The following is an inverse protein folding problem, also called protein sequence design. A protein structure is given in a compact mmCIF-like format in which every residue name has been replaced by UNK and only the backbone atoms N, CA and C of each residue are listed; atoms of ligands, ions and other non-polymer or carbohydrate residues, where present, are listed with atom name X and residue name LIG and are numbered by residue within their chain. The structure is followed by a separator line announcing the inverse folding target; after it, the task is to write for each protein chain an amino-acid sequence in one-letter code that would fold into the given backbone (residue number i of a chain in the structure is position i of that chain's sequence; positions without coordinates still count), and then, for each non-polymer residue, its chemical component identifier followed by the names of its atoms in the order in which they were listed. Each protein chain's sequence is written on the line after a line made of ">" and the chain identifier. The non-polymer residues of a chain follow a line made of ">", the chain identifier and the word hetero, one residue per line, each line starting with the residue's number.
data_IF_316627449741
#
_entry.id   IF_316627449741
#
_cell.length_a   1.000
_cell.length_b   1.000
_cell.length_c   1.000
_cell.angle_alpha   90.00
_cell.angle_beta   90.00
_cell.angle_gamma   90.00
#
_symmetry.space_group_name_H-M   'P 1'
#
loop_
_entity.id
_entity.type
_entity.pdbx_description
1 polymer ?
#
# COMPACT_ATOMS: atom_id res chain seq x y z
N UNK A 1 -50.58 39.47 -24.71
CA UNK A 1 -50.47 38.30 -25.29
C UNK A 1 -48.75 37.97 -25.47
N UNK A 2 -48.17 37.07 -24.86
CA UNK A 2 -46.70 36.49 -25.09
C UNK A 2 -47.01 35.20 -24.68
N UNK A 3 -46.88 34.63 -25.69
CA UNK A 3 -46.40 32.56 -25.39
C UNK A 3 -45.36 32.42 -25.13
N UNK A 4 -45.73 31.90 -23.71
CA UNK A 4 -44.95 30.83 -23.06
C UNK A 4 -44.55 29.47 -23.30
N UNK A 5 -43.63 29.53 -24.10
CA UNK A 5 -43.04 28.17 -24.87
C UNK A 5 -42.42 26.82 -23.55
N UNK A 6 -43.99 25.84 -23.52
CA UNK A 6 -43.12 24.88 -22.53
C UNK A 6 -42.10 23.89 -22.98
N UNK A 7 -40.95 23.85 -22.52
CA UNK A 7 -40.07 22.60 -23.31
C UNK A 7 -40.02 21.56 -22.27
N UNK A 8 -40.76 20.39 -23.01
CA UNK A 8 -41.09 19.28 -22.25
C UNK A 8 -39.83 18.36 -22.67
N UNK A 9 -39.14 17.56 -21.77
CA UNK A 9 -37.53 17.20 -21.80
C UNK A 9 -37.50 15.91 -21.64
N UNK A 10 -37.54 15.51 -22.66
CA UNK A 10 -37.90 13.16 -22.43
C UNK A 10 -36.77 12.55 -21.90
N UNK A 11 -37.56 11.54 -20.96
CA UNK A 11 -36.39 10.85 -20.41
C UNK A 11 -36.11 9.92 -21.10
N UNK A 12 -34.59 9.31 -20.79
CA UNK A 12 -33.42 8.61 -21.56
C UNK A 12 -33.59 7.29 -20.84
N UNK A 13 -34.24 6.05 -21.13
CA UNK A 13 -33.74 4.94 -20.95
C UNK A 13 -32.03 4.59 -20.32
N UNK A 14 -32.09 4.03 -19.24
CA UNK A 14 -30.49 3.59 -18.81
C UNK A 14 -30.39 2.03 -19.52
N UNK A 15 -29.68 1.81 -20.34
CA UNK A 15 -29.24 0.40 -20.55
C UNK A 15 -28.30 -0.33 -19.72
N UNK A 16 -28.66 -1.18 -18.53
CA UNK A 16 -27.38 -2.15 -17.95
C UNK A 16 -26.35 -2.45 -18.57
N UNK A 17 -25.29 -2.07 -18.45
CA UNK A 17 -23.80 -2.80 -18.65
C UNK A 17 -23.35 -3.69 -17.75
N UNK A 18 -23.47 -4.72 -17.60
CA UNK A 18 -23.00 -5.82 -16.46
C UNK A 18 -21.31 -6.04 -16.69
N UNK A 19 -20.95 -5.02 -15.95
CA UNK A 19 -19.46 -5.11 -15.83
C UNK A 19 -18.89 -6.66 -15.35
N UNK A 20 -17.88 -7.06 -16.32
CA UNK A 20 -16.78 -8.06 -15.31
C UNK A 20 -17.14 -8.34 -13.74
N UNK A 21 -17.29 -9.70 -13.32
CA UNK A 21 -16.81 -10.02 -12.03
C UNK A 21 -15.03 -9.37 -11.43
N UNK A 22 -15.39 -8.15 -10.78
CA UNK A 22 -14.01 -8.24 -9.81
C UNK A 22 -14.03 -8.86 -8.20
N UNK A 23 -14.29 -9.75 -8.54
CA UNK A 23 -14.21 -10.76 -7.10
C UNK A 23 -13.10 -11.63 -6.90
N UNK A 24 -12.30 -11.12 -6.77
CA UNK A 24 -10.39 -11.17 -5.98
C UNK A 24 -9.86 -10.36 -5.65
N UNK A 25 -9.63 -9.58 -4.48
CA UNK A 25 -8.53 -9.49 -3.51
C UNK A 25 -8.78 -8.44 -2.29
N UNK A 26 -9.70 -9.57 -1.86
CA UNK A 26 -9.73 -9.93 -0.40
C UNK A 26 -8.84 -11.24 -0.27
N UNK A 27 -7.33 -10.47 0.70
CA UNK A 27 -6.73 -12.10 1.08
C UNK A 27 -7.42 -12.39 2.19
N UNK A 28 -8.68 -13.03 2.01
CA UNK A 28 -8.97 -13.98 3.40
C UNK A 28 -7.41 -14.46 4.32
N UNK A 29 -6.66 -13.61 4.98
CA UNK A 29 -6.07 -14.43 5.94
C UNK A 29 -7.31 -14.88 7.15
N UNK A 30 -7.48 -15.97 6.51
CA UNK A 30 -8.08 -17.33 7.61
C UNK A 30 -6.68 -18.00 8.01
N UNK A 31 -6.94 -18.23 9.46
CA UNK A 31 -5.73 -18.38 10.51
C UNK A 31 -4.50 -19.29 10.27
N UNK A 32 -3.47 -18.91 10.60
CA UNK A 32 -2.23 -19.89 10.07
C UNK A 32 -2.50 -21.16 10.54
N UNK A 33 -3.03 -22.18 8.90
CA UNK A 33 -1.95 -23.52 8.95
C UNK A 33 -0.85 -23.21 8.69
N UNK A 34 0.00 -23.84 9.72
CA UNK A 34 1.37 -23.69 8.95
C UNK A 34 1.44 -24.79 7.86
N UNK A 35 1.91 -23.98 6.85
CA UNK A 35 2.09 -24.36 5.31
C UNK A 35 3.93 -24.23 5.24
N UNK A 36 4.52 -25.53 5.07
CA UNK A 36 5.87 -25.38 5.38
C UNK A 36 5.96 -25.90 3.86
N UNK A 37 6.03 -25.07 2.84
CA UNK A 37 6.79 -24.89 1.93
C UNK A 37 8.05 -25.19 1.37
N UNK A 38 8.73 -26.21 1.31
CA UNK A 38 10.33 -26.69 1.35
C UNK A 38 10.23 -27.01 -0.26
N UNK A 39 10.11 -26.50 -1.20
CA UNK A 39 10.33 -26.25 -2.54
C UNK A 39 11.87 -26.25 -2.51
N UNK A 40 12.50 -27.15 -2.44
CA UNK A 40 13.77 -26.69 -3.53
C UNK A 40 13.75 -27.68 -4.72
N UNK A 41 13.64 -26.71 -5.97
CA UNK A 41 13.45 -27.56 -7.39
C UNK A 41 15.26 -27.62 -7.84
N UNK A 42 16.00 -28.91 -7.53
CA UNK A 42 16.97 -29.47 -7.98
C UNK A 42 17.05 -30.22 -9.25
N UNK A 43 16.89 -29.55 -10.12
CA UNK A 43 16.76 -29.86 -11.28
C UNK A 43 18.25 -30.09 -11.52
N UNK A 44 18.75 -31.71 -11.34
CA UNK A 44 20.13 -31.51 -12.29
C UNK A 44 20.08 -33.50 -12.52
N UNK A 45 19.90 -33.44 -13.96
CA UNK A 45 19.92 -34.77 -14.18
C UNK A 45 21.25 -35.20 -14.23
N UNK A 46 21.91 -35.59 -13.79
CA UNK A 46 23.31 -36.54 -13.95
C UNK A 46 23.25 -37.80 -12.93
N UNK A 47 23.32 -38.80 -13.72
CA UNK A 47 23.31 -40.48 -12.97
C UNK A 47 24.75 -40.78 -12.08
N UNK A 48 24.10 -42.20 -11.33
CA UNK A 48 24.38 -42.65 -10.30
C UNK A 48 25.62 -42.76 -9.54
N UNK A 49 25.08 -42.92 -8.12
CA UNK A 49 26.39 -43.62 -7.16
C UNK A 49 25.58 -43.90 -5.57
N UNK A 50 24.94 -45.09 -5.56
CA UNK A 50 25.65 -45.16 -3.95
C UNK A 50 24.85 -44.64 -2.76
N UNK A 51 24.46 -45.99 -2.05
CA UNK A 51 23.94 -46.43 -0.99
C UNK A 51 24.04 -46.20 0.30
N UNK A 52 23.73 -45.35 1.63
CA UNK A 52 23.94 -45.51 2.48
C UNK A 52 22.47 -45.14 3.32
N UNK A 53 21.69 -45.47 2.97
CA UNK A 53 20.21 -45.65 4.38
C UNK A 53 20.53 -45.23 5.79
N UNK A 54 20.93 -44.25 6.23
CA UNK A 54 20.69 -43.73 7.64
C UNK A 54 19.18 -42.79 8.00
N UNK A 55 18.08 -44.23 8.23
CA UNK A 55 17.24 -43.26 9.01
C UNK A 55 17.21 -42.18 9.85
N UNK A 56 16.96 -41.35 9.53
CA UNK A 56 17.09 -40.39 10.35
C UNK A 56 15.99 -40.00 11.09
N UNK A 57 14.96 -41.12 12.05
CA UNK A 57 13.43 -40.70 12.67
C UNK A 57 14.01 -39.58 13.07
N UNK A 58 13.49 -37.70 12.50
CA UNK A 58 13.10 -37.12 13.54
C UNK A 58 11.76 -36.92 14.01
N UNK A 59 11.90 -37.19 15.10
CA UNK A 59 10.57 -37.03 16.23
C UNK A 59 10.12 -35.94 16.08
N UNK A 60 9.33 -35.11 15.20
CA UNK A 60 8.52 -33.86 15.20
C UNK A 60 7.04 -34.11 16.39
N UNK A 61 7.60 -34.41 17.42
CA UNK A 61 6.63 -33.96 18.80
C UNK A 61 6.52 -33.36 19.83
N UNK A 62 7.14 -31.95 19.49
CA UNK A 62 6.94 -30.81 20.53
C UNK A 62 7.10 -29.43 19.30
N UNK A 63 6.34 -29.17 18.45
CA UNK A 63 5.88 -27.76 17.85
C UNK A 63 4.76 -27.53 18.91
N UNK A 64 4.99 -26.67 19.86
CA UNK A 64 4.31 -26.01 21.00
C UNK A 64 3.49 -24.97 20.09
N UNK A 65 2.22 -25.31 20.34
CA UNK A 65 1.29 -24.71 19.25
C UNK A 65 1.44 -22.93 19.55
N UNK A 66 1.28 -22.12 18.41
CA UNK A 66 1.79 -20.77 18.41
C UNK A 66 0.50 -20.13 19.43
N UNK A 67 0.84 -19.01 20.23
CA UNK A 67 0.31 -19.03 21.37
C UNK A 67 -0.35 -17.65 20.11
N UNK A 68 -1.24 -17.84 20.37
CA UNK A 68 -1.83 -16.63 19.42
C UNK A 68 -2.89 -15.70 20.72
N UNK A 69 -2.19 -15.51 21.75
CA UNK A 69 -3.34 -14.58 22.45
C UNK A 69 -2.54 -13.69 22.65
N UNK A 70 -1.45 -12.66 21.97
CA UNK A 70 -1.49 -11.84 21.74
C UNK A 70 -2.32 -10.32 21.37
N UNK A 71 -3.10 -10.39 22.58
CA UNK A 71 -4.18 -9.49 22.11
C UNK A 71 -3.27 -7.84 22.09
N UNK A 72 -3.51 -7.64 20.13
CA UNK A 72 -2.79 -6.22 19.93
C UNK A 72 -3.84 -4.88 20.67
N UNK A 73 -3.77 -4.37 21.84
CA UNK A 73 -4.63 -3.65 22.60
C UNK A 73 -4.14 -2.10 22.04
N UNK A 74 -5.19 -1.53 21.37
CA UNK A 74 -5.20 0.14 20.94
C UNK A 74 -6.38 0.14 20.20
N UNK A 75 -6.42 1.37 19.72
CA UNK A 75 -7.92 2.00 18.59
C UNK A 75 -7.36 1.24 17.09
N UNK A 76 -8.41 0.99 16.77
CA UNK A 76 -8.38 1.00 15.33
C UNK A 76 -7.55 2.17 14.85
N UNK A 77 -6.42 1.94 13.83
CA UNK A 77 -5.85 2.81 13.26
C UNK A 77 -6.01 3.01 11.46
N UNK A 78 -6.43 3.66 10.61
CA UNK A 78 -6.23 3.57 9.30
C UNK A 78 -5.26 4.52 8.71
N UNK A 79 -4.40 4.19 7.83
CA UNK A 79 -3.44 4.77 7.13
C UNK A 79 -3.52 4.64 5.73
N UNK A 80 -4.19 5.76 5.41
CA UNK A 80 -3.84 6.25 3.67
C UNK A 80 -2.55 6.54 3.34
N UNK A 81 -1.83 5.87 1.83
CA UNK A 81 -1.40 5.94 1.37
C UNK A 81 -1.25 6.63 -0.31
N UNK A 82 -0.39 7.62 -0.46
CA UNK A 82 -0.19 7.71 -2.05
C UNK A 82 0.80 6.83 -2.83
N UNK A 83 0.18 6.28 -3.40
CA UNK A 83 1.61 5.54 -4.40
C UNK A 83 0.79 5.94 -5.98
N UNK A 84 -0.14 7.03 -6.63
CA UNK A 84 -0.22 6.84 -8.33
C UNK A 84 0.80 7.77 -8.62
N UNK A 85 1.99 7.31 -9.65
CA UNK A 85 3.08 8.38 -9.60
C UNK A 85 3.10 9.26 -10.79
N UNK A 86 1.79 9.28 -11.63
CA UNK A 86 1.40 10.30 -12.67
C UNK A 86 0.51 11.16 -11.99
N UNK A 87 0.76 11.24 -10.52
CA UNK A 87 -0.42 12.09 -9.77
C UNK A 87 0.49 13.17 -8.50
N UNK A 88 0.97 14.45 -8.93
CA UNK A 88 1.79 14.99 -7.57
C UNK A 88 1.22 14.67 -6.43
N UNK A 89 -0.57 15.07 -6.41
CA UNK A 89 -0.72 14.75 -5.21
C UNK A 89 -2.24 14.36 -5.31
N UNK A 90 -2.95 14.50 -4.03
CA UNK A 90 -4.46 13.57 -4.15
C UNK A 90 -5.21 14.09 -3.01
N UNK A 91 -6.43 14.21 -3.10
CA UNK A 91 -7.54 14.12 -1.84
C UNK A 91 -8.37 13.05 -2.38
N UNK A 92 -8.73 12.94 -0.79
CA UNK A 92 -9.69 11.46 -0.45
C UNK A 92 -11.06 12.54 0.03
N UNK A 93 -11.98 11.25 -0.70
CA UNK A 93 -13.21 11.22 0.23
C UNK A 93 -13.50 10.00 0.55
N UNK A 94 -15.04 9.67 0.73
CA UNK A 94 -15.43 8.43 1.35
C UNK A 94 -16.52 8.37 1.24
N UNK A 95 -17.20 7.39 0.34
CA UNK A 95 -18.57 7.07 0.69
C UNK A 95 -18.90 5.94 1.82
N UNK A 96 -20.02 5.94 2.32
CA UNK A 96 -20.55 5.07 3.74
C UNK A 96 -21.80 4.45 3.55
N UNK A 97 -22.20 3.57 3.79
CA UNK A 97 -23.13 3.06 3.91
C UNK A 97 -23.35 1.16 3.28
N UNK A 98 -24.14 1.02 2.58
CA UNK A 98 -24.22 -0.70 1.67
C UNK A 98 -23.86 -0.54 0.25
N UNK A 99 -23.04 -1.28 0.17
CA UNK A 99 -22.85 -1.45 -1.23
C UNK A 99 -23.60 -1.37 -2.58
N UNK A 100 -25.01 -1.36 -2.07
CA UNK A 100 -26.11 -0.77 -2.67
C UNK A 100 -26.55 0.25 -2.91
N UNK A 101 -26.15 1.38 -1.73
CA UNK A 101 -26.77 2.59 -1.18
C UNK A 101 -25.40 3.47 -0.58
N UNK A 102 -24.26 3.63 -1.59
CA UNK A 102 -23.51 4.34 -1.31
C UNK A 102 -23.36 5.78 -1.04
N UNK A 103 -23.70 6.43 -0.15
CA UNK A 103 -23.78 8.12 0.10
C UNK A 103 -22.16 8.42 0.36
N UNK A 104 -21.74 9.77 -0.40
CA UNK A 104 -20.67 10.34 -0.01
C UNK A 104 -20.91 11.47 1.82
N UNK A 105 -19.70 10.68 2.16
CA UNK A 105 -19.55 11.25 4.21
C UNK A 105 -19.92 13.09 3.92
N UNK A 106 -20.49 13.48 4.72
CA UNK A 106 -20.36 15.38 4.48
C UNK A 106 -19.10 16.07 5.38
N UNK A 107 -18.01 15.30 5.07
CA UNK A 107 -16.74 15.54 5.58
C UNK A 107 -16.02 16.72 4.37
N UNK A 108 -15.02 17.35 5.10
CA UNK A 108 -13.79 17.57 4.33
C UNK A 108 -13.14 16.69 3.34
N UNK A 109 -13.01 17.15 2.18
CA UNK A 109 -11.65 15.92 1.43
C UNK A 109 -10.33 16.18 2.27
N UNK A 110 -10.11 14.94 2.43
CA UNK A 110 -8.46 14.78 3.03
C UNK A 110 -7.21 14.79 2.34
N UNK A 111 -6.04 14.91 2.84
CA UNK A 111 -5.92 15.84 4.28
C UNK A 111 -6.52 17.01 3.58
N UNK A 112 -6.95 18.23 4.42
CA UNK A 112 -7.49 19.52 4.45
C UNK A 112 -6.32 20.26 3.93
N UNK A 113 -4.89 20.21 4.21
CA UNK A 113 -3.78 21.10 3.45
C UNK A 113 -4.01 21.39 2.39
N UNK A 114 -3.30 22.64 1.99
CA UNK A 114 -3.72 23.20 0.35
C UNK A 114 -3.17 22.62 -0.50
N UNK A 115 -1.93 21.88 -0.07
CA UNK A 115 -1.45 20.67 -1.39
C UNK A 115 -2.22 19.63 -1.49
N UNK A 116 -3.06 18.99 -0.85
CA UNK A 116 -3.34 17.47 -0.82
C UNK A 116 -2.65 16.57 0.31
N UNK A 117 -2.67 15.44 0.25
CA UNK A 117 -2.17 14.44 0.13
C UNK A 117 -0.67 14.19 -0.84
N UNK A 118 0.63 14.41 -0.54
CA UNK A 118 1.47 14.49 -1.46
C UNK A 118 2.25 12.89 -1.99
N UNK A 119 2.64 12.59 -3.14
CA UNK A 119 2.89 11.23 -3.44
C UNK A 119 3.94 10.96 -2.58
N UNK A 120 3.86 9.70 -2.46
CA UNK A 120 5.06 8.90 -1.24
C UNK A 120 4.63 9.30 0.44
N UNK A 121 3.40 10.05 0.02
CA UNK A 121 3.53 10.46 1.72
C UNK A 121 1.99 9.56 2.36
N UNK A 122 1.72 9.93 3.41
CA UNK A 122 0.67 8.90 4.27
C UNK A 122 0.14 9.96 5.32
N UNK A 123 -1.52 9.64 5.40
CA UNK A 123 -2.10 10.37 6.30
C UNK A 123 -2.79 8.93 7.39
N UNK A 124 -2.97 9.33 8.34
CA UNK A 124 -3.69 8.31 9.47
C UNK A 124 -4.57 9.19 10.29
N UNK A 125 -5.53 8.25 10.43
CA UNK A 125 -7.11 8.35 11.29
C UNK A 125 -7.11 7.48 12.49
N UNK A 126 -7.98 7.62 13.40
CA UNK A 126 -8.45 6.50 13.77
C UNK A 126 -10.31 6.54 13.76
N UNK A 127 -10.45 7.42 13.00
CA UNK A 127 -12.00 7.59 12.48
C UNK A 127 -12.50 8.41 11.37
N UNK A 128 -13.53 7.69 10.77
CA UNK A 128 -14.17 9.28 9.93
C UNK A 128 -14.93 10.14 9.92
N UNK A 129 -15.25 10.95 10.61
CA UNK A 129 -16.33 11.35 10.72
C UNK A 129 -17.89 11.08 10.29
N UNK A 130 -18.71 11.47 10.69
CA UNK A 130 -20.03 10.46 9.75
C UNK A 130 -20.43 9.31 9.76
N UNK A 131 -18.80 8.37 9.76
CA UNK A 131 -19.42 6.65 9.32
C UNK A 131 -19.19 6.42 10.55
N UNK A 132 -20.08 4.95 10.51
CA UNK A 132 -19.86 4.25 11.59
C UNK A 132 -19.04 2.73 10.71
N UNK A 133 -17.92 2.98 11.21
CA UNK A 133 -17.03 1.79 10.57
C UNK A 133 -17.29 0.73 11.12
N UNK A 134 -17.88 0.31 12.07
CA UNK A 134 -18.30 -1.33 12.43
C UNK A 134 -19.69 -2.12 11.55
N UNK A 135 -20.43 -0.87 11.05
CA UNK A 135 -21.71 -1.22 10.56
C UNK A 135 -21.89 -0.46 9.04
N UNK A 136 -21.11 -0.06 8.55
CA UNK A 136 -21.19 0.67 6.97
C UNK A 136 -19.76 0.51 6.46
N UNK A 137 -20.11 0.12 5.37
CA UNK A 137 -19.41 -0.38 4.11
C UNK A 137 -18.79 1.23 4.09
N UNK A 138 -17.69 0.96 3.63
CA UNK A 138 -16.69 2.24 3.14
C UNK A 138 -15.61 2.21 1.90
N UNK A 139 -16.14 3.03 1.03
CA UNK A 139 -15.89 3.26 -0.64
C UNK A 139 -15.21 4.21 -0.65
N UNK A 140 -13.54 4.33 -0.61
CA UNK A 140 -12.08 5.71 -1.01
C UNK A 140 -13.01 6.22 -2.21
N UNK A 141 -12.33 7.66 -2.21
CA UNK A 141 -12.85 8.15 -3.68
C UNK A 141 -11.51 8.48 -3.45
N UNK A 142 -10.97 9.30 -4.40
CA UNK A 142 -9.42 9.78 -4.85
C UNK A 142 -9.60 10.57 -5.95
N UNK A 143 -9.17 12.24 -6.15
CA UNK A 143 -9.11 12.93 -7.05
C UNK A 143 -7.87 13.38 -7.01
N UNK A 144 -7.86 13.40 -8.30
CA UNK A 144 -6.23 13.96 -8.41
C UNK A 144 -6.14 15.06 -9.67
N UNK A 145 -5.02 15.07 -10.12
CA UNK A 145 -5.06 16.71 -10.64
C UNK A 145 -4.65 18.07 -10.46
N UNK A 146 -5.54 18.89 -10.80
CA UNK A 146 -5.44 20.02 -10.19
C UNK A 146 -6.17 20.34 -8.58
N UNK A 147 -5.79 19.29 -7.74
CA UNK A 147 -6.39 19.28 -6.45
C UNK A 147 -6.34 20.70 -4.91
N UNK A 148 -5.76 21.68 -5.94
CA UNK A 148 -6.15 22.79 -5.14
C UNK A 148 -7.24 23.41 -5.15
N UNK A 149 -7.51 23.07 -6.42
CA UNK A 149 -9.26 24.00 -6.42
C UNK A 149 -10.25 23.32 -5.88
N UNK A 150 -10.39 21.97 -5.36
CA UNK A 150 -11.08 21.55 -4.79
C UNK A 150 -10.77 22.07 -2.45
N UNK A 151 -9.59 22.80 -2.67
CA UNK A 151 -9.45 22.95 -1.30
C UNK A 151 -10.20 23.15 -0.20
N UNK A 152 -10.54 22.37 0.59
CA UNK A 152 -12.17 23.04 1.80
C UNK A 152 -13.39 22.78 1.19
N UNK A 153 -13.16 21.94 -0.03
CA UNK A 153 -14.63 21.23 -0.50
C UNK A 153 -15.17 20.07 0.40
N UNK A 154 -15.91 20.31 0.51
CA UNK A 154 -17.07 19.54 1.16
C UNK A 154 -17.14 17.70 0.11
N UNK A 155 -16.89 16.39 0.57
CA UNK A 155 -17.32 15.38 -0.55
C UNK A 155 -18.17 14.88 -0.97
N UNK A 156 -19.74 15.73 0.08
CA UNK A 156 -20.64 15.64 -0.55
C UNK A 156 -21.07 16.86 -1.75
N UNK A 157 -20.20 18.07 -1.77
CA UNK A 157 -19.99 19.27 -2.99
C UNK A 157 -19.45 18.62 -4.01
N UNK A 158 -18.45 17.32 -3.82
CA UNK A 158 -17.66 16.66 -4.55
C UNK A 158 -18.20 15.37 -5.69
N UNK A 159 -19.60 15.64 -6.02
CA UNK A 159 -20.19 15.17 -7.24
C UNK A 159 -20.66 15.29 -8.27
N UNK A 160 -20.01 16.76 -8.04
CA UNK A 160 -19.96 17.52 -10.10
C UNK A 160 -17.87 17.62 -9.67
N UNK A 161 -17.67 17.12 -10.36
CA UNK A 161 -16.28 16.82 -10.81
C UNK A 161 -15.71 17.75 -11.26
N UNK A 162 -15.27 18.88 -10.99
CA UNK A 162 -14.52 19.96 -11.93
C UNK A 162 -13.61 19.80 -12.73
N UNK A 163 -13.47 20.57 -13.50
CA UNK A 163 -12.82 20.59 -14.79
C UNK A 163 -11.37 20.16 -14.16
N UNK A 164 -10.43 19.50 -14.81
CA UNK A 164 -8.72 19.40 -14.68
C UNK A 164 -8.91 18.32 -13.29
N UNK A 165 -9.97 17.64 -12.60
CA UNK A 165 -9.84 16.92 -11.66
C UNK A 165 -10.05 15.80 -12.36
N UNK A 166 -9.40 14.19 -11.64
CA UNK A 166 -10.01 13.09 -12.10
C UNK A 166 -10.58 12.76 -10.86
N UNK A 167 -11.27 11.94 -10.81
CA UNK A 167 -12.30 11.38 -9.43
C UNK A 167 -12.10 9.91 -9.74
N UNK A 168 -11.68 9.13 -9.49
CA UNK A 168 -11.54 7.46 -9.44
C UNK A 168 -11.61 7.21 -7.89
N UNK A 169 -12.96 6.16 -7.95
CA UNK A 169 -13.83 5.30 -7.37
C UNK A 169 -12.70 4.35 -6.74
N UNK A 170 -12.72 4.06 -5.36
CA UNK A 170 -11.69 2.60 -4.89
C UNK A 170 -12.74 1.82 -5.20
N UNK A 171 -11.70 0.26 -4.16
CA UNK A 171 -12.62 -0.87 -4.18
C UNK A 171 -13.32 -0.73 -2.69
N UNK A 172 -14.42 -1.60 -2.35
CA UNK A 172 -15.36 -0.96 -1.32
C UNK A 172 -14.50 -1.94 0.40
N UNK A 173 -14.31 -1.12 1.14
CA UNK A 173 -13.66 -1.95 2.44
C UNK A 173 -14.76 -2.32 3.27
N UNK A 174 -15.19 -3.97 3.29
CA UNK A 174 -16.35 -3.91 4.23
C UNK A 174 -16.43 -3.16 5.66
N UNK A 175 -17.56 -3.28 6.20
CA UNK A 175 -17.80 -2.68 7.59
C UNK A 175 -17.02 -4.06 8.55
N UNK A 176 -16.81 -3.51 9.20
CA UNK A 176 -16.07 -4.11 10.59
C UNK A 176 -14.53 -4.20 10.79
N UNK A 177 -13.57 -3.72 8.80
CA UNK A 177 -12.46 -4.19 8.94
C UNK A 177 -11.47 -3.15 9.23
N UNK A 178 -12.25 -1.90 9.65
CA UNK A 178 -11.24 -0.74 10.23
C UNK A 178 -11.58 -0.51 11.88
N UNK A 179 -12.77 -1.57 12.51
CA UNK A 179 -13.10 -1.75 13.99
C UNK A 179 -12.56 -2.57 14.66
N UNK A 180 -11.76 -3.48 13.55
CA UNK A 180 -11.01 -4.91 15.03
C UNK A 180 -10.03 -4.57 15.55
N UNK A 181 -9.80 -3.66 16.19
CA UNK A 181 -8.76 -3.29 17.16
C UNK A 181 -7.10 -3.21 16.31
N UNK A 182 -6.98 -3.28 14.71
CA UNK A 182 -6.08 -3.44 13.82
C UNK A 182 -5.51 -2.37 13.04
N UNK A 183 -3.89 -1.75 12.93
CA UNK A 183 -4.11 -1.35 12.14
C UNK A 183 -3.56 -1.40 10.80
N UNK A 184 -4.51 -0.71 10.05
CA UNK A 184 -4.55 -1.03 8.66
C UNK A 184 -4.02 -0.09 7.27
N UNK A 185 -3.07 -0.86 6.89
CA UNK A 185 -2.77 0.40 5.55
C UNK A 185 -3.57 0.43 4.20
N UNK A 186 -3.99 1.24 3.84
CA UNK A 186 -4.77 1.50 2.65
C UNK A 186 -3.82 2.18 1.39
N UNK A 187 -3.53 1.72 0.20
CA UNK A 187 -2.49 2.41 -0.83
C UNK A 187 -3.36 2.50 -1.96
N UNK A 188 -3.43 3.37 -2.51
CA UNK A 188 -3.99 4.29 -4.04
C UNK A 188 -2.24 3.60 -4.71
N UNK A 189 -2.41 2.83 -5.87
CA UNK A 189 -1.40 2.37 -6.46
C UNK A 189 -1.87 2.41 -8.09
N UNK A 190 -1.10 2.64 -8.83
CA UNK A 190 -1.42 2.46 -10.15
C UNK A 190 -1.37 4.07 -10.72
N UNK A 191 -1.66 3.83 -12.17
CA UNK A 191 -1.55 5.25 -12.48
C UNK A 191 -3.40 6.18 -12.97
N UNK A 192 -3.69 7.33 -12.95
CA UNK A 192 -4.64 7.85 -13.16
C UNK A 192 -5.25 7.83 -14.82
N UNK A 193 -6.15 7.99 -15.17
CA UNK A 193 -6.18 8.81 -16.60
C UNK A 193 -5.08 9.64 -17.33
N UNK A 194 -4.72 9.44 -18.35
CA UNK A 194 -4.10 10.39 -19.00
C UNK A 194 -4.10 10.73 -20.35
N UNK A 195 -4.09 11.75 -21.13
CA UNK A 195 -5.02 11.93 -22.35
C UNK A 195 -3.34 11.95 -23.48
N UNK A 196 -2.36 12.17 -22.95
CA UNK A 196 -1.07 11.18 -23.62
C UNK A 196 -0.48 9.76 -23.15
N UNK A 197 -0.07 9.38 -24.20
CA UNK A 197 0.50 8.31 -24.44
C UNK A 197 2.04 8.10 -24.59
N UNK A 198 2.69 7.60 -23.46
CA UNK A 198 3.97 7.39 -23.69
C UNK A 198 4.73 6.23 -23.85
N UNK A 199 5.75 5.72 -24.62
CA UNK A 199 6.18 4.61 -25.13
C UNK A 199 6.55 3.73 -23.47
N UNK A 200 6.83 4.30 -22.90
CA UNK A 200 7.31 3.75 -21.00
C UNK A 200 6.34 3.65 -20.08
N UNK A 201 4.82 4.37 -20.64
CA UNK A 201 3.75 4.08 -19.81
C UNK A 201 3.31 2.59 -18.92
N UNK A 202 3.64 1.59 -19.74
CA UNK A 202 3.53 0.26 -19.17
C UNK A 202 4.44 0.09 -17.88
N UNK A 203 6.09 0.47 -18.25
CA UNK A 203 7.18 0.20 -17.52
C UNK A 203 6.63 1.26 -16.04
N UNK A 204 6.40 2.24 -16.23
CA UNK A 204 5.31 3.03 -15.31
C UNK A 204 4.29 2.61 -14.30
N UNK A 205 3.51 2.50 -15.36
CA UNK A 205 1.96 1.99 -14.64
C UNK A 205 1.54 0.45 -14.47
N UNK A 206 1.96 -0.25 -15.06
CA UNK A 206 2.15 -1.65 -14.99
C UNK A 206 1.01 -2.50 -16.61
N UNK A 207 0.92 -3.53 -16.73
CA UNK A 207 0.18 -4.18 -18.01
C UNK A 207 -0.92 -3.75 -18.47
N UNK A 208 -1.72 -3.45 -17.06
CA UNK A 208 -3.70 -3.09 -17.18
C UNK A 208 -3.52 -1.60 -16.98
N UNK A 209 -2.60 -0.78 -17.79
CA UNK A 209 -2.84 0.46 -17.95
C UNK A 209 -4.32 0.73 -19.50
N UNK A 210 -4.59 1.73 -19.52
CA UNK A 210 -5.56 2.68 -19.89
C UNK A 210 -5.32 4.08 -19.98
N UNK A 211 -5.08 4.89 -21.04
CA UNK A 211 -5.21 5.78 -21.27
C UNK A 211 -6.37 6.76 -20.76
N UNK A 212 -7.42 6.05 -21.14
CA UNK A 212 -9.05 6.32 -20.83
C UNK A 212 -9.14 6.41 -19.48
N UNK A 213 -8.98 5.14 -18.84
CA UNK A 213 -9.51 5.02 -17.36
C UNK A 213 -8.49 4.78 -16.00
N UNK A 214 -7.54 4.74 -16.60
CA UNK A 214 -6.30 4.40 -15.62
C UNK A 214 -5.82 3.29 -15.30
N UNK A 215 -5.58 3.00 -14.47
CA UNK A 215 -5.49 1.86 -13.92
C UNK A 215 -5.54 1.69 -11.68
N UNK A 216 -5.75 2.95 -11.57
CA UNK A 216 -5.65 3.50 -9.75
C UNK A 216 -6.67 1.66 -9.26
N UNK A 217 -5.71 1.28 -8.23
CA UNK A 217 -6.58 0.93 -7.71
C UNK A 217 -6.58 0.56 -6.16
N UNK A 218 -6.67 -0.08 -4.95
CA UNK A 218 -6.64 0.23 -3.54
C UNK A 218 -5.56 -1.63 -3.25
N UNK A 219 -4.54 -0.84 -2.66
CA UNK A 219 -4.41 -2.38 -1.94
C UNK A 219 -4.58 -2.27 -0.39
N UNK A 220 -4.75 -3.39 0.37
CA UNK A 220 -5.04 -2.96 1.68
C UNK A 220 -4.02 -3.99 2.06
N UNK A 221 -3.78 -3.23 3.76
CA UNK A 221 -2.75 -4.56 4.21
C UNK A 221 -2.71 -4.11 5.71
N UNK A 222 -3.30 -5.10 6.58
CA UNK A 222 -3.04 -5.37 8.44
C UNK A 222 -1.04 -5.21 8.44
N UNK A 223 -1.11 -4.09 9.28
CA UNK A 223 0.37 -3.77 9.74
C UNK A 223 0.17 -4.42 11.24
N UNK A 224 0.98 -5.32 11.28
CA UNK A 224 1.82 -6.21 12.64
C UNK A 224 2.03 -5.03 13.37
N UNK A 225 1.66 -5.34 14.74
CA UNK A 225 1.34 -4.34 16.06
C UNK A 225 2.78 -5.63 17.05
N UNK A 226 2.92 -6.41 16.85
CA UNK A 226 3.60 -7.33 17.40
C UNK A 226 4.98 -7.15 17.90
N UNK A 227 4.94 -5.81 18.74
CA UNK A 227 6.49 -4.94 18.90
C UNK A 227 7.75 -6.18 19.71
N UNK A 228 8.53 -6.44 19.12
CA UNK A 228 9.77 -7.21 19.62
C UNK A 228 10.41 -6.28 21.01
N UNK A 229 10.90 -7.34 21.94
CA UNK A 229 11.68 -6.43 23.02
C UNK A 229 12.73 -6.44 22.30
N UNK A 230 13.71 -4.90 22.35
CA UNK A 230 15.26 -5.02 21.93
C UNK A 230 15.62 -5.16 20.59
N UNK A 231 14.36 -4.81 19.54
CA UNK A 231 14.82 -4.75 18.11
C UNK A 231 13.50 -4.06 18.31
N UNK A 232 13.48 -3.14 16.62
CA UNK A 232 12.25 -2.75 16.07
C UNK A 232 11.69 -3.88 14.98
N UNK A 233 10.61 -3.83 14.88
CA UNK A 233 9.61 -4.82 14.00
C UNK A 233 9.88 -4.08 12.28
N UNK A 234 10.33 -4.38 11.38
CA UNK A 234 9.78 -3.92 9.61
C UNK A 234 8.87 -4.98 9.28
N UNK A 235 8.45 -4.07 8.61
CA UNK A 235 7.85 -4.78 7.40
C UNK A 235 8.15 -4.17 6.13
N UNK A 236 7.77 -4.61 4.84
CA UNK A 236 7.68 -4.43 3.78
C UNK A 236 6.89 -4.62 2.89
N UNK A 237 6.31 -3.55 2.25
CA UNK A 237 5.23 -3.81 1.31
C UNK A 237 5.15 -2.91 0.17
N UNK A 238 5.29 -3.92 -0.97
CA UNK A 238 5.52 -3.51 -2.43
C UNK A 238 4.14 -2.73 -2.65
N UNK A 239 4.22 -1.62 -3.41
CA UNK A 239 2.82 -1.10 -3.68
C UNK A 239 3.19 -0.14 -5.07
N UNK A 240 3.92 -0.69 -5.89
CA UNK A 240 4.23 -0.69 -7.54
C UNK A 240 3.44 -1.63 -7.91
N UNK A 241 2.54 -1.35 -8.75
CA UNK A 241 1.55 -1.83 -10.03
C UNK A 241 3.00 -2.42 -10.92
N UNK A 242 3.73 -1.59 -11.35
CA UNK A 242 4.94 -2.11 -12.58
C UNK A 242 5.76 -2.71 -12.37
N UNK A 243 5.98 -3.29 -11.34
CA UNK A 243 7.00 -3.93 -10.60
C UNK A 243 6.53 -5.67 -9.88
N UNK A 244 6.91 -6.43 -10.89
CA UNK A 244 6.20 -7.64 -10.61
C UNK A 244 7.01 -8.41 -9.15
N UNK A 245 8.20 -8.52 -8.81
CA UNK A 245 8.74 -9.09 -7.71
C UNK A 245 9.88 -7.70 -7.25
N UNK A 246 9.91 -7.21 -6.21
CA UNK A 246 10.41 -6.38 -5.11
C UNK A 246 11.44 -6.96 -3.75
N UNK A 247 12.73 -6.69 -4.18
CA UNK A 247 13.24 -7.31 -2.77
C UNK A 247 13.86 -5.61 -1.84
N UNK A 248 13.92 -5.64 -0.84
CA UNK A 248 14.53 -5.02 0.07
C UNK A 248 15.24 -5.04 1.32
N UNK A 249 16.62 -4.28 1.05
CA UNK A 249 17.37 -4.49 2.39
C UNK A 249 17.48 -3.06 2.48
N UNK A 250 18.18 -2.90 3.73
CA UNK A 250 18.54 -2.20 5.12
C UNK A 250 20.36 -2.20 4.62
N UNK A 251 21.11 -0.91 4.58
CA UNK A 251 22.61 -1.31 4.58
C UNK A 251 23.20 0.25 5.18
N UNK A 252 23.97 -0.28 6.19
CA UNK A 252 24.90 0.48 6.89
C UNK A 252 26.35 0.76 6.65
N UNK A 253 26.91 2.03 6.30
CA UNK A 253 28.31 2.08 5.53
C UNK A 253 29.19 1.56 6.32
N UNK A 254 29.37 1.72 7.72
CA UNK A 254 30.22 1.63 8.82
C UNK A 254 30.24 0.86 9.75
N UNK A 255 30.60 -0.20 9.78
CA UNK A 255 30.99 -1.63 9.08
C UNK A 255 29.73 -2.04 7.91
N UNK A 256 30.31 -2.13 6.66
CA UNK A 256 29.44 -2.39 5.58
C UNK A 256 28.74 -4.05 6.35
N UNK A 257 27.48 -3.42 6.42
CA UNK A 257 26.44 -4.46 6.36
C UNK A 257 24.89 -4.41 5.80
N UNK A 258 24.71 -5.50 5.37
CA UNK A 258 23.61 -5.65 4.50
C UNK A 258 22.42 -6.30 4.97
N UNK A 259 21.16 -5.88 5.20
CA UNK A 259 20.50 -6.89 6.23
C UNK A 259 19.10 -7.18 5.32
N UNK A 260 19.07 -7.99 4.70
CA UNK A 260 17.58 -8.06 3.68
C UNK A 260 16.32 -7.96 4.43
N UNK A 261 15.51 -7.00 4.12
CA UNK A 261 14.01 -7.02 5.13
C UNK A 261 13.03 -7.27 4.42
N UNK A 262 12.82 -7.76 3.10
CA UNK A 262 12.21 -8.65 2.46
C UNK A 262 12.50 -9.07 1.40
N UNK A 263 12.13 -10.22 0.83
CA UNK A 263 12.41 -10.82 -0.33
C UNK A 263 11.74 -11.41 -1.44
N UNK A 264 11.74 -10.88 -2.96
CA UNK A 264 10.18 -11.27 -4.06
C UNK A 264 9.12 -11.32 -3.19
N UNK A 265 8.79 -9.78 -2.66
CA UNK A 265 7.73 -9.19 -2.36
C UNK A 265 7.02 -8.64 -3.90
N UNK A 266 5.54 -9.65 -4.03
CA UNK A 266 4.58 -9.33 -5.45
C UNK A 266 4.21 -7.97 -4.88
N UNK A 267 3.36 -7.27 -6.03
CA UNK A 267 2.50 -6.35 -5.22
C UNK A 267 1.46 -6.27 -4.47
N UNK A 268 0.98 -5.34 -3.75
CA UNK A 268 0.36 -5.34 -2.54
C UNK A 268 0.58 -6.53 -1.33
N UNK A 269 1.06 -7.32 -1.84
CA UNK A 269 2.40 -8.19 -0.50
C UNK A 269 2.82 -7.61 0.72
N UNK A 270 2.43 -7.51 2.21
CA UNK A 270 3.61 -7.37 2.97
C UNK A 270 3.69 -8.63 3.70
N UNK A 271 5.82 -8.25 4.04
CA UNK A 271 5.97 -9.27 4.46
C UNK A 271 7.26 -8.40 5.11
N UNK A 272 8.21 -9.36 6.13
CA UNK A 272 7.47 -10.71 6.19
C UNK A 272 6.47 -10.86 7.69
N UNK A 273 5.77 -11.64 8.05
CA UNK A 273 4.90 -12.40 8.63
C UNK A 273 5.49 -13.04 9.17
N UNK A 274 5.81 -12.54 11.23
CA UNK A 274 5.59 -11.88 11.78
C UNK A 274 6.99 -10.82 10.83
N UNK A 275 6.80 -9.23 11.80
CA UNK A 275 7.97 -8.39 11.04
C UNK A 275 9.40 -8.82 11.28
N UNK A 276 10.20 -8.93 10.37
CA UNK A 276 11.75 -8.86 10.73
C UNK A 276 11.72 -7.95 12.17
N UNK A 277 12.92 -8.67 12.90
CA UNK A 277 13.98 -8.49 14.16
C UNK A 277 14.94 -7.57 14.08
N UNK A 278 15.38 -7.92 12.60
CA UNK A 278 17.42 -7.81 12.41
C UNK A 278 17.64 -6.18 12.66
N UNK A 279 16.68 -5.60 12.97
CA UNK A 279 17.22 -4.06 12.71
C UNK A 279 16.85 -3.70 14.50
N UNK A 280 17.80 -3.04 15.03
CA UNK A 280 17.68 -2.00 16.12
C UNK A 280 17.90 -0.94 15.88
N UNK A 281 17.71 -0.13 16.95
CA UNK A 281 18.10 1.33 16.82
C UNK A 281 19.73 1.66 17.41
N UNK A 282 20.49 0.72 17.71
CA UNK A 282 21.71 0.39 17.72
C UNK A 282 22.38 0.52 16.51
N UNK A 283 21.91 -0.54 15.85
CA UNK A 283 22.31 -1.05 14.64
C UNK A 283 22.21 -0.07 13.10
N UNK A 284 21.43 1.01 13.65
CA UNK A 284 21.08 2.25 12.61
C UNK A 284 22.87 3.38 13.22
N UNK A 285 22.90 3.17 13.97
CA UNK A 285 24.44 3.66 14.41
C UNK A 285 23.79 5.38 14.40
N UNK A 286 24.80 6.55 14.54
CA UNK A 286 24.90 7.99 14.79
C UNK A 286 24.15 8.40 13.61
N UNK A 287 25.13 8.23 12.54
CA UNK A 287 24.86 9.26 11.31
C UNK A 287 24.21 8.84 10.20
N UNK A 288 23.18 9.58 10.25
CA UNK A 288 22.15 9.79 8.78
C UNK A 288 22.33 9.02 7.64
N UNK A 289 23.23 9.75 7.34
CA UNK A 289 23.95 9.20 5.73
C UNK A 289 24.82 7.94 5.63
N UNK A 290 24.70 7.33 6.71
CA UNK A 290 25.42 5.86 6.22
C UNK A 290 23.96 4.61 6.08
N UNK A 291 22.77 4.86 6.46
CA UNK A 291 22.10 4.34 6.34
C UNK A 291 21.07 4.52 5.17
N UNK A 292 21.32 3.23 4.24
CA UNK A 292 20.94 3.33 2.84
C UNK A 292 19.71 1.89 2.48
N UNK A 293 18.64 2.44 1.99
CA UNK A 293 17.46 1.43 1.39
C UNK A 293 18.03 0.99 0.37
N UNK A 294 18.26 0.21 -0.04
CA UNK A 294 18.32 -0.69 -1.48
C UNK A 294 16.97 -1.09 -1.82
N UNK A 295 16.43 -1.15 -3.07
CA UNK A 295 15.44 -1.86 -3.76
C UNK A 295 16.15 -2.66 -5.08
N UNK A 296 15.67 -3.68 -5.45
CA UNK A 296 16.31 -5.02 -5.78
C UNK A 296 15.35 -5.69 -7.25
N UNK A 297 14.99 -5.80 -8.25
CA UNK A 297 14.26 -6.63 -8.82
C UNK A 297 14.37 -7.73 -9.30
N UNK A 298 13.29 -8.99 -9.03
CA UNK A 298 13.57 -10.21 -9.57
C UNK A 298 14.91 -11.14 -9.42
N UNK A 299 14.86 -11.32 -8.04
CA UNK A 299 16.43 -11.54 -7.97
C UNK A 299 17.93 -11.15 -8.49
N UNK A 300 17.88 -10.11 -8.96
CA UNK A 300 19.05 -9.16 -8.79
C UNK A 300 19.56 -9.09 -7.91
N UNK A 301 20.94 -9.09 -8.03
CA UNK A 301 22.60 -8.57 -7.39
C UNK A 301 22.84 -6.81 -6.89
N UNK A 302 22.60 -6.77 -8.15
CA UNK A 302 22.50 -4.99 -8.00
C UNK A 302 21.16 -4.44 -8.06
N UNK A 303 21.16 -3.34 -6.78
CA UNK A 303 19.73 -2.73 -6.58
C UNK A 303 19.83 -1.16 -7.35
N UNK A 304 18.68 -1.38 -8.36
CA UNK A 304 17.83 -0.44 -9.21
C UNK A 304 17.39 0.13 -8.84
N UNK A 305 16.98 1.23 -7.09
CA UNK A 305 16.80 1.75 -6.40
C UNK A 305 17.16 2.02 -5.45
N UNK A 306 17.74 3.14 -4.41
CA UNK A 306 17.94 3.55 -3.17
C UNK A 306 17.53 4.74 -2.77
N UNK A 307 17.45 4.73 -0.68
CA UNK A 307 17.18 6.23 -0.96
C UNK A 307 18.05 6.07 0.13
N UNK A 308 18.23 7.16 1.00
CA UNK A 308 18.62 7.50 2.08
C UNK A 308 17.57 7.39 3.45
N UNK A 309 17.82 6.63 4.53
CA UNK A 309 16.43 6.13 5.39
C UNK A 309 15.84 7.36 6.42
N UNK A 310 16.85 8.50 6.11
CA UNK A 310 16.25 9.76 6.43
C UNK A 310 15.32 10.24 5.40
N UNK A 311 15.33 10.46 4.10
CA UNK A 311 14.77 10.72 3.41
C UNK A 311 13.39 10.08 3.21
N UNK A 312 13.10 8.61 3.75
CA UNK A 312 12.15 7.27 3.95
C UNK A 312 11.73 7.77 4.74
N UNK A 313 12.20 8.35 5.55
CA UNK A 313 11.53 8.65 7.34
C UNK A 313 10.91 9.81 7.24
N UNK A 314 11.46 11.27 6.74
CA UNK A 314 10.67 12.30 6.36
C UNK A 314 9.65 12.44 5.66
N UNK A 315 9.53 11.36 4.32
CA UNK A 315 8.15 11.10 4.27
C UNK A 315 6.90 10.32 4.78
N UNK A 316 7.64 10.14 5.40
CA UNK A 316 6.18 9.20 6.73
C UNK A 316 6.11 10.04 7.67
N UNK A 317 6.64 11.09 7.65
CA UNK A 317 6.96 12.29 8.95
C UNK A 317 7.44 12.22 10.02
N UNK A 318 8.38 10.60 9.86
CA UNK A 318 9.55 10.56 11.10
C UNK A 318 10.72 11.23 10.80
N UNK A 319 11.35 10.53 11.99
CA UNK A 319 13.15 10.85 11.96
C UNK A 319 13.88 9.72 12.69
N UNK A 320 15.13 10.01 12.77
CA UNK A 320 15.65 9.14 12.86
C UNK A 320 15.29 8.87 15.10
N UNK A 321 15.12 10.30 15.54
CA UNK A 321 14.61 9.77 16.60
C UNK A 321 13.43 9.00 16.94
N UNK A 322 12.63 9.30 16.16
CA UNK A 322 10.93 8.44 16.22
C UNK A 322 11.36 7.07 15.80
N UNK A 323 12.58 6.46 15.50
CA UNK A 323 12.91 4.90 15.92
C UNK A 323 13.29 4.14 17.08
N UNK A 324 12.37 3.18 17.93
CA UNK A 324 12.93 2.73 18.78
C UNK A 324 12.24 1.04 18.71
N UNK A 325 13.21 1.04 19.57
CA UNK A 325 13.20 -1.15 19.81
C UNK A 325 12.07 -1.18 20.62
N UNK A 326 11.20 -1.89 20.32
CA UNK A 326 9.89 -2.42 20.63
C UNK A 326 8.57 -1.42 20.19
N UNK A 327 9.11 -0.74 18.69
CA UNK A 327 8.04 -0.76 17.61
C UNK A 327 8.19 -1.36 16.30
N UNK A 328 6.89 -1.01 15.52
CA UNK A 328 6.65 -1.91 14.28
C UNK A 328 6.95 -0.99 13.49
N UNK A 329 7.50 -0.88 12.36
CA UNK A 329 7.44 0.26 11.07
C UNK A 329 7.36 -0.59 9.95
N UNK A 330 6.10 -0.12 8.79
CA UNK A 330 5.69 -0.40 7.93
C UNK A 330 6.74 0.61 6.43
N UNK A 331 7.76 -0.32 6.11
CA UNK A 331 8.08 0.16 4.79
C UNK A 331 7.53 0.19 3.27
N UNK A 332 6.64 1.48 2.96
CA UNK A 332 6.43 1.32 2.14
C UNK A 332 7.07 1.50 0.08
N UNK A 333 7.27 0.76 -0.72
CA UNK A 333 7.72 0.65 -2.18
C UNK A 333 6.71 1.03 -3.07
N UNK A 334 7.00 2.09 -3.47
CA UNK A 334 5.56 2.30 -4.40
C UNK A 334 5.81 3.19 -5.55
N UNK A 335 5.47 3.63 -6.79
CA UNK A 335 5.97 3.97 -8.47
C UNK A 335 5.75 3.45 -9.27
N UNK A 336 6.93 3.59 -10.39
CA UNK A 336 6.92 2.85 -11.68
C UNK A 336 8.12 1.67 -11.10
N UNK A 337 8.27 1.20 -12.49
CA UNK A 337 9.46 0.19 -12.44
C UNK A 337 10.90 0.74 -11.45
N UNK A 338 11.28 0.09 -10.88
CA UNK A 338 13.30 1.11 -10.84
C UNK A 338 14.10 1.31 -11.37
N UNK A 339 14.04 2.62 -11.11
CA UNK A 339 15.27 3.20 -12.58
C UNK A 339 14.38 3.66 -13.56
N UNK A 340 13.22 4.15 -13.53
CA UNK A 340 12.27 4.99 -14.27
C UNK A 340 12.28 6.30 -13.99
N UNK A 341 12.77 7.17 -14.85
CA UNK A 341 12.20 8.50 -14.30
C UNK A 341 11.86 9.62 -15.58
N UNK A 342 11.12 10.26 -15.32
CA UNK A 342 10.37 11.44 -16.45
C UNK A 342 9.62 12.16 -15.95
N UNK A 343 9.23 13.20 -16.73
CA UNK A 343 8.65 14.86 -16.60
C UNK A 343 7.36 14.83 -16.32
N UNK A 344 6.78 13.32 -16.61
CA UNK A 344 5.25 13.31 -16.38
C UNK A 344 4.70 12.66 -15.08
N UNK A 345 5.53 11.89 -14.44
CA UNK A 345 5.36 10.67 -13.68
C UNK A 345 6.42 11.12 -12.32
N UNK A 346 6.18 10.62 -10.76
CA UNK A 346 7.84 10.68 -10.12
C UNK A 346 8.10 9.19 -10.24
N UNK A 347 9.87 9.21 -10.13
CA UNK A 347 9.62 8.16 -9.43
C UNK A 347 9.45 6.90 -8.60
N UNK A 348 10.49 6.12 -8.47
CA UNK A 348 10.26 5.10 -7.14
C UNK A 348 10.38 5.60 -6.01
N UNK A 349 9.98 5.99 -5.14
CA UNK A 349 9.95 6.21 -3.33
C UNK A 349 9.65 5.29 -2.58
N UNK A 350 10.65 5.55 -1.49
CA UNK A 350 10.57 4.24 -0.26
C UNK A 350 10.23 5.36 1.09
N UNK A 351 9.14 4.87 1.44
CA UNK A 351 8.61 5.48 3.30
C UNK A 351 8.54 4.81 3.82
N UNK A 352 8.89 4.95 5.05
CA UNK A 352 8.83 4.35 6.57
C UNK A 352 7.25 4.82 7.10
N UNK A 353 6.78 4.38 7.92
CA UNK A 353 5.41 4.08 8.54
C UNK A 353 5.65 3.89 9.60
N UNK A 354 5.03 4.45 11.03
CA UNK A 354 4.61 3.95 12.07
C UNK A 354 3.52 1.90 11.69
N UNK A 355 3.59 1.46 12.11
CA UNK A 355 2.71 0.37 12.03
C UNK A 355 1.64 0.41 13.17
N UNK A 356 1.79 0.78 14.12
CA UNK A 356 0.50 1.94 15.51
C UNK A 356 1.21 3.33 15.17
N UNK A 357 0.05 4.31 14.50
CA UNK A 357 0.66 5.62 14.72
C UNK A 357 0.41 6.08 15.73
#
# INVERSE_FOLDING_TARGET
>A
MRMVATIVTVALSICGCSGPDTSALVANDASPGVVVDASVSNDASGADGNMNDREIEASMDDVAPADSSFVHDGPSVFTFFHGIPNARALRLCFLAGKATSMVPLPVLAMPSDTLGLLYGSAFSAQSLEGADLAAQDIQPVVYTGAVETIQGRRCDELEAVPEKITRTILPVVPAGTLSRGRSVLMIAAGCAPMQVEDPDTQSVCGDDYSSEKGNVTMMVASMDRSSPAGAMGVQVISASKATEKLGLDHVTAFPYKATVLAASLSPGKIAPRPPSKELSVANLGTSSQENLLRVFVDNSMTPVAESLLTDALDRGGLSLSSLQDGKDYTVVVAGPNPGRQGDWFHSMVITVLPSDP
#
